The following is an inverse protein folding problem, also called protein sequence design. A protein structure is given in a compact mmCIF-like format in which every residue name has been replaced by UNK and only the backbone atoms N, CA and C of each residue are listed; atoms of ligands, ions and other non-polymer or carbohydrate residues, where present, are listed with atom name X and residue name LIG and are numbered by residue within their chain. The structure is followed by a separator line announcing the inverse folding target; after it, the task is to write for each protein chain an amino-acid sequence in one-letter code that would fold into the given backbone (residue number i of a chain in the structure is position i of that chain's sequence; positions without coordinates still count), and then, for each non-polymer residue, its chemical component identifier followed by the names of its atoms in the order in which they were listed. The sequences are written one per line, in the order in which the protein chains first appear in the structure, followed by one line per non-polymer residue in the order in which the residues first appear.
data_IF_304463639172
#
_entry.id   IF_304463639172
#
_cell.length_a   1.000
_cell.length_b   1.000
_cell.length_c   1.000
_cell.angle_alpha   90.00
_cell.angle_beta   90.00
_cell.angle_gamma   90.00
#
_symmetry.space_group_name_H-M   'P 1'
#
loop_
_entity.id
_entity.type
_entity.pdbx_description
1 polymer ?
#
# COMPACT_ATOMS: atom_id res chain seq x y z
N UNK A 1 -26.26 18.85 -11.45
CA UNK A 1 -27.47 18.85 -11.98
C UNK A 1 -28.20 17.71 -12.39
N UNK A 2 -27.75 16.56 -13.63
CA UNK A 2 -28.20 15.53 -13.86
C UNK A 2 -27.64 14.56 -12.58
N UNK A 3 -26.45 14.54 -11.97
CA UNK A 3 -26.35 14.24 -10.84
C UNK A 3 -27.48 14.11 -9.44
N UNK A 4 -28.21 14.91 -8.99
CA UNK A 4 -29.39 15.40 -8.33
C UNK A 4 -30.62 15.42 -8.90
N UNK A 5 -30.67 14.53 -9.80
CA UNK A 5 -31.53 14.32 -10.36
C UNK A 5 -33.05 15.15 -11.30
N UNK A 6 -32.09 16.63 -11.37
CA UNK A 6 -32.73 17.80 -12.02
C UNK A 6 -32.26 17.95 -13.80
N UNK A 7 -33.44 18.05 -14.66
CA UNK A 7 -32.94 18.56 -16.07
C UNK A 7 -32.13 19.62 -16.03
N UNK A 8 -31.29 19.95 -17.09
CA UNK A 8 -30.95 20.86 -17.47
C UNK A 8 -31.63 21.97 -18.63
N UNK A 9 -32.17 22.48 -18.12
CA UNK A 9 -33.51 23.50 -18.24
C UNK A 9 -33.22 24.41 -16.96
N UNK A 10 -34.19 25.82 -17.84
CA UNK A 10 -34.22 27.34 -16.41
C UNK A 10 -34.88 26.74 -15.33
N UNK A 11 -35.76 25.80 -15.45
CA UNK A 11 -36.49 25.38 -14.03
C UNK A 11 -35.59 24.28 -13.25
N UNK A 12 -34.99 23.30 -14.03
CA UNK A 12 -33.48 23.07 -12.96
C UNK A 12 -32.66 23.68 -12.26
N UNK A 13 -32.15 24.36 -13.08
CA UNK A 13 -31.16 25.87 -12.69
C UNK A 13 -31.47 26.70 -11.62
N UNK A 14 -33.06 27.02 -11.72
CA UNK A 14 -33.87 27.99 -10.35
C UNK A 14 -33.37 26.73 -8.68
N UNK A 15 -34.11 25.38 -8.88
CA UNK A 15 -33.77 24.48 -8.13
C UNK A 15 -32.61 24.49 -7.23
N UNK A 16 -31.40 25.18 -7.88
CA UNK A 16 -30.33 24.88 -7.04
C UNK A 16 -29.70 25.50 -5.90
N UNK A 17 -29.39 24.90 -4.91
CA UNK A 17 -29.11 25.42 -3.72
C UNK A 17 -27.87 26.88 -3.67
N UNK A 18 -27.20 27.01 -3.23
CA UNK A 18 -26.74 28.01 -2.86
C UNK A 18 -25.26 27.27 -2.44
N UNK A 19 -25.63 26.31 -2.07
CA UNK A 19 -24.49 25.25 -1.62
C UNK A 19 -23.78 24.38 -2.88
N UNK A 20 -24.85 23.73 -3.94
CA UNK A 20 -24.90 23.35 -4.99
C UNK A 20 -23.99 24.54 -5.74
N UNK A 21 -24.67 25.57 -6.15
CA UNK A 21 -23.61 26.60 -6.47
C UNK A 21 -22.05 26.46 -6.35
N UNK A 22 -21.79 26.97 -4.93
CA UNK A 22 -20.98 26.79 -4.89
C UNK A 22 -19.56 25.64 -5.03
N UNK A 23 -20.65 24.32 -4.68
CA UNK A 23 -19.81 22.86 -5.12
C UNK A 23 -19.40 23.36 -6.68
N UNK A 24 -20.39 23.53 -7.81
CA UNK A 24 -20.42 23.40 -9.48
C UNK A 24 -18.90 24.30 -9.49
N UNK A 25 -19.61 25.75 -8.85
CA UNK A 25 -17.77 26.43 -8.75
C UNK A 25 -16.48 25.87 -8.62
N UNK A 26 -16.28 25.21 -7.26
CA UNK A 26 -15.12 24.44 -6.61
C UNK A 26 -15.02 23.02 -7.87
N UNK A 27 -15.57 22.91 -9.18
CA UNK A 27 -15.08 21.69 -9.90
C UNK A 27 -16.15 20.58 -9.73
N UNK A 28 -16.51 20.35 -8.39
CA UNK A 28 -17.57 19.11 -8.45
C UNK A 28 -18.90 18.84 -9.48
N UNK A 29 -18.99 17.91 -9.60
CA UNK A 29 -19.35 17.65 -11.01
C UNK A 29 -20.64 16.24 -10.50
N UNK A 30 -20.46 15.77 -9.57
CA UNK A 30 -21.31 14.89 -8.67
C UNK A 30 -21.58 15.63 -6.63
N UNK A 31 -23.02 15.91 -6.65
CA UNK A 31 -23.31 16.22 -5.72
C UNK A 31 -22.88 15.07 -4.89
N UNK A 32 -22.46 14.18 -4.61
CA UNK A 32 -21.95 12.90 -3.95
C UNK A 32 -20.61 13.63 -3.23
N UNK A 33 -20.24 13.83 -4.20
CA UNK A 33 -18.72 14.37 -3.43
C UNK A 33 -18.63 15.86 -2.73
N UNK A 34 -19.46 16.84 -2.33
CA UNK A 34 -19.60 17.51 -1.78
C UNK A 34 -20.06 17.24 0.20
N UNK A 35 -20.00 15.78 0.38
CA UNK A 35 -20.12 15.38 1.51
C UNK A 35 -18.70 14.36 2.34
N UNK A 36 -17.78 15.63 2.91
CA UNK A 36 -16.80 15.65 3.07
C UNK A 36 -16.36 14.40 3.92
N UNK A 37 -17.75 13.66 4.32
CA UNK A 37 -17.13 12.11 5.01
C UNK A 37 -17.80 11.23 5.01
N UNK A 38 -18.18 10.81 3.58
CA UNK A 38 -19.31 9.89 2.71
C UNK A 38 -18.38 8.76 2.65
N UNK A 39 -18.01 7.87 3.17
CA UNK A 39 -17.67 6.34 2.63
C UNK A 39 -18.48 5.59 1.34
N UNK A 40 -19.49 5.96 1.27
CA UNK A 40 -19.94 5.63 -0.02
C UNK A 40 -19.26 6.60 -1.19
N UNK A 41 -19.08 7.58 -1.11
CA UNK A 41 -18.24 8.51 -2.14
C UNK A 41 -17.02 8.34 -2.34
N UNK A 42 -16.86 8.13 -1.29
CA UNK A 42 -15.52 6.84 -1.35
C UNK A 42 -15.19 5.77 -2.37
N UNK A 43 -15.99 5.05 -2.07
CA UNK A 43 -16.06 3.67 -2.57
C UNK A 43 -16.56 4.03 -4.29
N UNK A 44 -18.18 4.77 -4.56
CA UNK A 44 -18.34 4.95 -5.41
C UNK A 44 -16.65 5.95 -6.55
N UNK A 45 -15.78 6.82 -5.89
CA UNK A 45 -14.76 7.06 -7.13
C UNK A 45 -13.69 6.18 -6.99
N UNK A 46 -13.93 4.85 -6.60
CA UNK A 46 -13.02 3.50 -6.44
C UNK A 46 -14.16 2.86 -7.80
N UNK A 47 -15.44 2.72 -8.04
CA UNK A 47 -15.77 1.72 -8.33
C UNK A 47 -16.03 2.42 -9.61
N UNK A 48 -15.78 4.08 -10.10
CA UNK A 48 -15.88 4.69 -10.82
C UNK A 48 -14.70 5.05 -11.85
N UNK A 49 -13.50 4.94 -10.79
CA UNK A 49 -11.97 4.79 -11.65
C UNK A 49 -12.19 3.49 -12.32
N UNK A 50 -12.31 2.17 -11.35
CA UNK A 50 -12.51 0.86 -12.20
C UNK A 50 -12.64 0.60 -13.35
N UNK A 51 -14.45 1.17 -13.39
CA UNK A 51 -15.02 1.04 -14.83
C UNK A 51 -14.23 1.72 -15.81
N UNK A 52 -13.67 2.83 -15.95
CA UNK A 52 -12.95 3.86 -16.34
C UNK A 52 -11.61 3.15 -17.36
N UNK A 53 -10.93 2.66 -16.18
CA UNK A 53 -9.65 1.60 -16.35
C UNK A 53 -9.92 0.73 -17.35
N UNK A 54 -10.97 -0.29 -17.34
CA UNK A 54 -11.39 -1.17 -17.78
C UNK A 54 -11.52 -0.83 -19.50
N UNK A 55 -12.11 1.07 -19.35
CA UNK A 55 -13.01 0.71 -20.63
C UNK A 55 -11.70 1.68 -21.42
N UNK A 56 -10.29 0.99 -20.84
CA UNK A 56 -9.33 2.19 -21.88
C UNK A 56 -8.83 3.37 -21.24
N UNK A 57 -9.36 4.29 -20.41
CA UNK A 57 -8.87 5.24 -19.71
C UNK A 57 -7.70 5.47 -18.92
N UNK A 58 -6.68 6.35 -19.49
CA UNK A 58 -5.51 6.54 -17.95
C UNK A 58 -5.54 6.80 -16.93
N UNK A 59 -5.33 5.48 -16.29
CA UNK A 59 -5.33 5.91 -14.92
C UNK A 59 -4.68 6.76 -14.28
N UNK A 60 -4.08 7.42 -14.80
CA UNK A 60 -3.27 8.72 -14.01
C UNK A 60 -4.16 9.55 -13.23
N UNK A 61 -3.34 9.58 -12.12
CA UNK A 61 -3.99 10.34 -10.93
C UNK A 61 -4.89 9.27 -9.88
N UNK A 62 -5.22 8.33 -10.30
CA UNK A 62 -5.93 7.70 -9.21
C UNK A 62 -5.17 6.23 -8.55
N UNK A 63 -5.16 7.09 -7.26
CA UNK A 63 -4.18 6.53 -6.92
C UNK A 63 -4.24 4.70 -6.07
N UNK A 64 -5.95 4.00 -6.57
CA UNK A 64 -5.18 2.89 -5.88
C UNK A 64 -5.28 1.92 -7.20
N UNK A 65 -5.85 2.47 -8.66
CA UNK A 65 -5.87 1.54 -9.50
C UNK A 65 -4.42 1.64 -10.04
N UNK A 66 -3.71 2.98 -9.97
CA UNK A 66 -2.08 3.36 -10.35
C UNK A 66 -1.52 2.34 -9.48
N UNK A 67 -1.71 2.01 -7.99
CA UNK A 67 -1.08 1.14 -7.49
C UNK A 67 -1.55 -0.44 -8.04
N UNK A 68 -2.48 -0.68 -7.85
CA UNK A 68 -2.66 -2.36 -8.84
C UNK A 68 -1.65 -2.44 -10.17
N UNK A 69 -1.92 -1.45 -10.63
CA UNK A 69 -1.08 -1.64 -12.41
C UNK A 69 0.85 -1.39 -11.90
N UNK A 70 1.76 -0.80 -10.78
CA UNK A 70 2.45 -1.19 -10.90
C UNK A 70 2.87 -2.35 -9.89
N UNK A 71 1.80 -2.88 -9.36
CA UNK A 71 2.04 -4.43 -9.13
C UNK A 71 2.35 -5.32 -10.05
N UNK A 72 1.23 -4.87 -10.61
CA UNK A 72 1.05 -5.98 -11.80
C UNK A 72 2.67 -5.84 -12.96
N UNK A 73 2.80 -4.77 -13.44
CA UNK A 73 4.61 -4.75 -13.53
C UNK A 73 5.65 -5.13 -12.81
N UNK A 74 5.65 -5.19 -11.49
CA UNK A 74 6.38 -5.58 -10.42
C UNK A 74 6.75 -7.56 -10.96
N UNK A 75 5.26 -7.95 -10.99
CA UNK A 75 5.07 -9.18 -11.00
C UNK A 75 5.23 -9.51 -12.44
N UNK A 76 5.11 -9.08 -13.30
CA UNK A 76 5.44 -9.04 -14.48
C UNK A 76 6.85 -9.24 -15.15
N UNK A 77 7.80 -8.31 -14.45
CA UNK A 77 9.16 -8.39 -14.48
C UNK A 77 9.94 -9.23 -13.50
N UNK A 78 9.30 -9.52 -12.44
CA UNK A 78 9.96 -10.97 -11.85
C UNK A 78 10.16 -12.07 -12.59
N UNK A 79 9.01 -12.20 -13.45
CA UNK A 79 8.47 -13.82 -14.63
C UNK A 79 9.97 -13.44 -15.20
N UNK A 80 10.82 -12.76 -15.58
CA UNK A 80 11.89 -12.37 -16.46
C UNK A 80 13.00 -12.86 -15.93
N UNK A 81 13.42 -12.79 -14.65
CA UNK A 81 14.12 -13.13 -13.71
C UNK A 81 13.73 -14.16 -12.30
N UNK A 82 13.43 -15.36 -12.51
CA UNK A 82 12.33 -15.58 -10.75
C UNK A 82 13.48 -16.17 -9.89
N UNK A 83 14.52 -16.21 -10.13
CA UNK A 83 15.15 -17.28 -8.77
C UNK A 83 16.19 -16.28 -8.02
N UNK A 84 16.91 -15.59 -8.97
CA UNK A 84 17.88 -14.39 -8.60
C UNK A 84 17.14 -13.14 -8.50
N UNK A 85 16.44 -12.77 -9.24
CA UNK A 85 16.22 -11.22 -10.06
C UNK A 85 16.81 -10.35 -10.63
N UNK A 86 16.46 -9.29 -10.83
CA UNK A 86 17.36 -8.77 -12.11
C UNK A 86 18.55 -7.57 -11.29
N UNK A 87 18.44 -8.22 -9.80
CA UNK A 87 19.86 -7.13 -9.08
C UNK A 87 18.98 -5.93 -9.18
N UNK A 88 19.85 -5.19 -7.81
CA UNK A 88 19.46 -3.78 -7.34
C UNK A 88 19.43 -2.67 -8.50
N UNK A 89 20.32 -2.58 -8.93
CA UNK A 89 20.94 -1.57 -10.36
C UNK A 89 19.90 -1.42 -11.20
N UNK A 90 19.22 -2.66 -11.48
CA UNK A 90 18.58 -2.30 -12.75
C UNK A 90 17.10 -2.15 -12.53
N UNK A 91 16.97 -2.31 -11.27
CA UNK A 91 15.07 -1.96 -10.96
C UNK A 91 14.55 -1.03 -11.77
N UNK A 92 15.35 0.17 -11.87
CA UNK A 92 14.82 1.86 -12.17
C UNK A 92 14.78 1.09 -13.95
N UNK A 93 15.25 0.59 -14.68
CA UNK A 93 15.52 0.42 -16.16
C UNK A 93 14.64 -0.81 -16.30
N UNK A 94 14.66 -1.65 -15.66
CA UNK A 94 13.37 -3.06 -16.27
C UNK A 94 12.30 -1.95 -15.91
N UNK A 95 11.44 -1.13 -14.94
CA UNK A 95 10.47 -0.66 -14.84
C UNK A 95 10.15 0.35 -15.74
N UNK A 96 11.10 1.34 -16.53
CA UNK A 96 11.43 2.19 -17.65
C UNK A 96 11.11 1.46 -18.74
N UNK A 97 12.03 0.47 -19.23
CA UNK A 97 11.95 -1.12 -20.45
C UNK A 97 10.41 -1.45 -20.21
N UNK A 98 9.51 -1.99 -19.36
CA UNK A 98 8.59 -2.36 -19.35
C UNK A 98 7.29 -1.56 -19.60
N UNK A 99 7.15 0.09 -18.98
CA UNK A 99 6.58 1.10 -19.75
C UNK A 99 6.66 1.35 -21.24
N UNK A 100 7.96 1.18 -21.63
CA UNK A 100 7.88 1.59 -22.81
C UNK A 100 7.24 0.05 -23.58
N UNK A 101 7.86 -1.00 -23.62
CA UNK A 101 7.14 -2.04 -24.31
C UNK A 101 5.84 -2.26 -23.87
N UNK A 102 5.13 -1.85 -23.01
CA UNK A 102 3.62 -2.56 -23.18
C UNK A 102 2.72 -1.20 -23.56
N UNK A 103 3.63 -0.42 -24.00
CA UNK A 103 2.79 0.62 -24.51
C UNK A 103 2.02 1.69 -23.58
N UNK A 104 2.65 1.85 -22.16
CA UNK A 104 1.99 2.11 -20.79
C UNK A 104 1.22 2.86 -21.23
N UNK A 105 -0.57 3.65 -20.70
CA UNK A 105 -1.41 4.19 -20.78
C UNK A 105 -1.09 5.35 -19.79
N UNK A 106 -0.16 5.61 -18.98
CA UNK A 106 0.70 6.39 -17.99
C UNK A 106 1.10 7.38 -18.78
N UNK A 107 1.20 8.16 -17.88
CA UNK A 107 1.88 10.11 -18.54
C UNK A 107 3.83 9.13 -17.64
N UNK A 108 4.14 9.98 -18.67
CA UNK A 108 5.52 9.75 -18.34
C UNK A 108 5.68 10.06 -16.88
N UNK A 109 4.94 10.97 -16.00
CA UNK A 109 5.45 11.41 -14.87
C UNK A 109 5.07 10.40 -13.99
N UNK A 110 4.26 9.45 -14.01
CA UNK A 110 3.08 8.46 -13.15
C UNK A 110 3.77 7.31 -13.71
N UNK A 111 5.35 7.32 -14.06
CA UNK A 111 5.58 5.84 -14.61
C UNK A 111 6.64 5.53 -13.32
N UNK A 112 5.97 5.17 -12.17
CA UNK A 112 6.74 5.09 -10.43
C UNK A 112 6.91 3.27 -11.12
N UNK A 113 8.01 2.86 -9.68
CA UNK A 113 8.13 1.75 -9.39
C UNK A 113 7.08 1.29 -8.62
N UNK A 114 6.61 0.21 -8.25
CA UNK A 114 6.03 -0.87 -7.55
C UNK A 114 6.42 0.03 -5.92
N UNK A 115 4.99 0.09 -5.24
CA UNK A 115 5.27 1.22 -3.78
C UNK A 115 5.09 -0.31 -2.70
N UNK A 116 5.18 -1.75 -2.90
CA UNK A 116 5.41 -3.01 -2.15
C UNK A 116 7.02 -3.65 -2.01
N UNK A 117 6.92 -3.39 -0.84
CA UNK A 117 8.43 -3.92 -0.55
C UNK A 117 8.55 -5.67 -0.88
N UNK A 118 7.77 -6.51 -0.30
CA UNK A 118 7.63 -7.97 -0.97
C UNK A 118 8.01 -7.84 -2.34
N UNK A 119 7.01 -7.18 -3.08
CA UNK A 119 7.06 -7.41 -4.64
C UNK A 119 8.50 -6.52 -5.10
N UNK A 120 9.21 -5.65 -4.37
CA UNK A 120 10.43 -5.15 -4.65
C UNK A 120 11.74 -5.91 -4.19
N UNK A 121 11.15 -7.04 -3.49
CA UNK A 121 12.34 -7.70 -2.83
C UNK A 121 12.31 -8.48 -3.81
N UNK A 122 11.23 -9.22 -4.37
CA UNK A 122 11.00 -10.32 -5.12
C UNK A 122 11.60 -10.14 -6.68
N UNK A 123 10.96 -9.05 -7.06
CA UNK A 123 12.36 -8.76 -8.61
C UNK A 123 13.27 -8.47 -8.05
N UNK A 124 13.82 -7.84 -7.54
CA UNK A 124 15.03 -7.70 -7.43
C UNK A 124 16.15 -8.70 -6.78
N UNK A 125 15.85 -9.61 -5.72
CA UNK A 125 16.34 -10.73 -5.69
C UNK A 125 16.06 -12.26 -5.99
N UNK A 126 14.44 -12.52 -6.56
CA UNK A 126 13.87 -13.38 -6.97
C UNK A 126 13.51 -14.01 -5.51
N UNK A 127 13.11 -15.09 -6.00
CA UNK A 127 12.60 -16.45 -4.85
C UNK A 127 13.72 -16.40 -3.40
N UNK A 128 14.60 -16.48 -3.72
CA UNK A 128 16.08 -17.09 -2.86
C UNK A 128 16.37 -16.17 -2.35
N UNK A 129 16.27 -14.64 -2.39
CA UNK A 129 16.69 -13.33 -2.01
C UNK A 129 15.23 -13.40 -0.83
N UNK A 130 14.12 -13.38 -1.49
CA UNK A 130 12.86 -13.35 -0.78
C UNK A 130 12.61 -14.69 0.44
N UNK A 131 13.30 -15.24 0.14
CA UNK A 131 12.99 -16.71 1.70
C UNK A 131 14.32 -15.82 2.32
N UNK A 132 15.37 -15.61 2.34
CA UNK A 132 16.26 -14.98 2.66
C UNK A 132 15.40 -13.87 3.82
N UNK A 133 14.86 -12.89 2.94
CA UNK A 133 14.04 -11.46 3.70
C UNK A 133 13.12 -12.40 4.45
N UNK A 134 12.43 -13.21 4.19
CA UNK A 134 11.32 -13.95 5.26
C UNK A 134 11.54 -14.25 6.38
N UNK A 135 13.20 -15.13 6.23
CA UNK A 135 13.65 -15.46 6.86
C UNK A 135 14.30 -14.92 8.31
N UNK A 136 14.94 -13.69 7.53
CA UNK A 136 15.64 -12.60 8.07
C UNK A 136 14.11 -11.74 9.46
N UNK A 137 13.11 -11.31 8.86
CA UNK A 137 12.06 -10.98 9.28
C UNK A 137 11.19 -11.66 10.17
N UNK A 138 11.45 -12.71 10.19
CA UNK A 138 10.28 -14.14 10.93
C UNK A 138 11.16 -14.60 11.87
N UNK A 139 12.28 -15.45 11.79
CA UNK A 139 13.25 -16.05 12.40
C UNK A 139 12.94 -15.50 14.18
N UNK A 140 13.62 -14.12 14.03
CA UNK A 140 13.79 -13.28 15.99
C UNK A 140 12.43 -13.53 16.45
N UNK A 141 11.03 -13.00 15.74
CA UNK A 141 9.80 -13.84 16.33
C UNK A 141 9.77 -14.98 16.89
N UNK A 142 10.08 -15.63 15.92
CA UNK A 142 9.79 -17.49 15.93
C UNK A 142 10.79 -17.69 17.12
N UNK A 143 12.10 -17.43 17.03
CA UNK A 143 12.81 -18.21 18.16
C UNK A 143 12.21 -17.31 19.81
N UNK A 144 11.84 -16.10 19.59
CA UNK A 144 11.44 -15.96 21.03
C UNK A 144 9.77 -16.75 21.54
N UNK A 145 9.21 -16.85 20.31
CA UNK A 145 7.72 -17.55 20.92
C UNK A 145 8.57 -18.85 21.13
N UNK A 146 9.58 -20.07 20.78
CA UNK A 146 9.98 -20.75 21.07
C UNK A 146 10.25 -21.13 22.35
N UNK A 147 10.97 -19.78 22.62
CA UNK A 147 11.58 -19.84 24.16
C UNK A 147 10.68 -19.37 25.09
N UNK A 148 9.47 -18.63 24.82
CA UNK A 148 8.47 -18.43 25.75
C UNK A 148 8.76 -17.02 26.38
N UNK A 149 10.16 -16.13 25.79
CA UNK A 149 9.97 -14.66 25.89
C UNK A 149 9.74 -14.23 24.97
N UNK A 150 8.42 -14.03 24.36
CA UNK A 150 8.13 -13.03 23.69
C UNK A 150 7.01 -12.13 24.38
N UNK A 151 7.54 -10.73 24.32
CA UNK A 151 7.12 -9.54 24.88
C UNK A 151 5.79 -9.24 23.71
N UNK A 152 4.48 -8.35 24.26
CA UNK A 152 3.85 -8.01 23.59
C UNK A 152 4.29 -6.60 22.68
N UNK A 153 5.01 -5.99 23.53
CA UNK A 153 5.40 -4.84 22.08
C UNK A 153 6.16 -5.27 20.97
N UNK A 154 6.96 -6.30 21.02
CA UNK A 154 7.44 -6.68 19.90
C UNK A 154 7.01 -7.39 18.75
N UNK A 155 5.68 -7.78 19.41
CA UNK A 155 4.38 -8.17 17.94
C UNK A 155 3.52 -7.24 17.56
N UNK A 156 3.57 -5.83 18.09
CA UNK A 156 3.09 -4.89 17.42
C UNK A 156 3.95 -4.24 16.72
N UNK A 157 5.15 -4.21 17.13
CA UNK A 157 6.25 -3.39 16.39
C UNK A 157 6.23 -4.55 14.59
N UNK A 158 6.37 -5.85 15.01
CA UNK A 158 6.73 -6.48 14.20
C UNK A 158 5.05 -6.30 13.34
N UNK A 159 3.80 -5.81 13.54
CA UNK A 159 2.85 -6.57 12.91
C UNK A 159 2.97 -4.54 11.97
N UNK A 160 3.56 -3.73 12.69
CA UNK A 160 3.10 -2.52 12.31
C UNK A 160 4.51 -2.50 10.89
N UNK A 161 5.46 -3.58 10.95
CA UNK A 161 6.73 -3.45 9.96
C UNK A 161 5.87 -4.08 8.92
N UNK A 162 5.42 -5.15 9.18
CA UNK A 162 4.55 -6.42 7.86
C UNK A 162 3.56 -5.38 7.53
N UNK A 163 2.86 -4.47 7.99
CA UNK A 163 1.91 -3.68 7.59
C UNK A 163 2.12 -2.33 6.39
N UNK A 164 3.45 -1.80 7.08
CA UNK A 164 4.13 -0.68 6.20
C UNK A 164 4.37 -1.37 5.26
N UNK A 165 4.94 -2.31 4.96
CA UNK A 165 5.65 -2.76 3.37
C UNK A 165 4.90 -3.48 2.45
N UNK A 166 3.54 -3.56 3.18
CA UNK A 166 2.56 -3.56 2.06
C UNK A 166 2.22 -2.18 0.82
N UNK A 167 2.10 -1.20 1.76
CA UNK A 167 2.53 0.18 0.96
C UNK A 167 3.18 1.03 0.36
N UNK A 168 4.72 0.79 1.12
CA UNK A 168 5.90 1.68 1.03
C UNK A 168 6.78 0.82 0.88
N UNK A 169 8.26 1.09 0.38
CA UNK A 169 9.41 0.20 0.48
C UNK A 169 9.73 0.65 1.85
N UNK A 170 9.46 0.57 3.11
CA UNK A 170 9.76 0.62 4.61
C UNK A 170 11.18 0.68 4.44
N UNK A 171 11.78 -0.61 4.32
CA UNK A 171 13.13 -1.43 4.69
C UNK A 171 14.29 -0.25 3.72
N UNK A 172 13.87 -0.17 2.02
CA UNK A 172 14.37 0.78 1.09
C UNK A 172 14.87 2.30 1.42
N UNK A 173 13.94 2.88 2.85
CA UNK A 173 14.14 4.42 2.92
C UNK A 173 15.09 4.59 4.19
N UNK A 174 16.16 5.18 4.34
CA UNK A 174 16.96 5.66 5.36
C UNK A 174 16.28 5.57 6.79
N UNK A 175 14.79 6.11 6.93
CA UNK A 175 13.97 7.04 7.94
C UNK A 175 13.23 5.40 8.65
N UNK A 176 13.02 4.99 7.44
CA UNK A 176 11.82 3.44 7.94
C UNK A 176 12.85 2.26 7.88
N UNK A 177 14.24 1.86 7.42
CA UNK A 177 15.23 1.16 8.30
C UNK A 177 15.87 1.59 9.27
N UNK A 178 15.98 2.76 9.88
CA UNK A 178 16.07 2.93 11.16
C UNK A 178 15.47 2.48 12.21
N UNK A 179 13.74 2.90 11.57
CA UNK A 179 13.17 2.51 12.78
C UNK A 179 13.09 1.36 12.70
N UNK A 180 12.52 0.82 11.76
CA UNK A 180 12.76 -0.55 12.00
C UNK A 180 13.58 -1.85 12.57
N UNK A 181 15.20 -0.96 12.12
CA UNK A 181 16.54 -1.52 12.74
C UNK A 181 16.29 -1.72 14.54
N UNK A 182 15.75 -0.31 15.25
CA UNK A 182 16.32 0.12 16.21
C UNK A 182 15.05 -0.40 17.41
N UNK A 183 14.12 -0.43 16.66
CA UNK A 183 12.63 -0.79 17.60
C UNK A 183 12.35 -2.18 17.49
N UNK A 184 12.42 -2.83 16.29
CA UNK A 184 12.37 -4.13 16.00
C UNK A 184 13.36 -4.78 16.91
N UNK A 185 14.58 -4.68 17.04
CA UNK A 185 15.92 -5.23 17.99
C UNK A 185 15.94 -4.94 19.29
N UNK A 186 15.48 -3.68 19.51
CA UNK A 186 15.54 -3.27 20.98
C UNK A 186 14.10 -4.27 21.61
N UNK A 187 12.81 -4.53 21.12
CA UNK A 187 11.75 -5.13 21.50
C UNK A 187 12.39 -6.70 21.50
N UNK A 188 12.97 -7.23 20.24
CA UNK A 188 12.48 -8.12 20.41
C UNK A 188 13.96 -8.57 21.72
N UNK A 189 15.21 -7.97 21.64
CA UNK A 189 15.99 -8.64 21.84
C UNK A 189 16.24 -7.52 23.75
N UNK A 190 15.92 -6.45 23.61
CA UNK A 190 16.45 -5.76 24.81
C UNK A 190 15.32 -5.43 25.91
N UNK A 191 14.49 -6.14 26.12
CA UNK A 191 13.74 -5.90 27.33
C UNK A 191 13.52 -7.09 27.79
N UNK A 192 14.21 -7.42 28.82
CA UNK A 192 14.34 -8.26 29.68
C UNK A 192 12.44 -9.12 30.51
N UNK A 193 12.72 -10.07 30.08
CA UNK A 193 10.52 -10.41 31.03
C UNK A 193 11.12 -10.43 31.99
N UNK A 194 10.37 -10.12 32.73
CA UNK A 194 9.98 -10.35 34.43
C UNK A 194 9.09 -11.32 34.52
N UNK A 195 9.39 -12.30 34.95
CA UNK A 195 9.32 -13.52 35.39
C UNK A 195 7.69 -13.28 36.16
N UNK A 196 6.30 -13.55 35.12
CA UNK A 196 4.89 -13.63 35.67
C UNK A 196 5.17 -14.37 37.32
N UNK A 197 4.99 -13.71 38.67
CA UNK A 197 4.58 -13.96 39.46
C UNK A 197 4.06 -15.59 39.80
N UNK A 198 4.35 -16.57 39.82
CA UNK A 198 3.74 -18.26 39.73
C UNK A 198 2.66 -17.87 40.80
N UNK A 199 0.96 -17.44 40.52
CA UNK A 199 0.53 -17.67 41.63
C UNK A 199 0.20 -18.82 42.50
N UNK A 200 0.94 -18.72 43.31
CA UNK A 200 1.24 -20.09 44.83
C UNK A 200 -0.44 -20.29 44.69
N UNK A 201 -0.88 -21.36 44.30
CA UNK A 201 -2.47 -22.09 44.40
C UNK A 201 -1.93 -22.79 45.54
N UNK A 202 -2.02 -21.68 46.48
CA UNK A 202 -2.37 -22.66 48.08
C UNK A 202 -3.51 -23.63 47.94
N UNK A 203 -2.96 -24.94 48.12
CA UNK A 203 -3.84 -25.93 48.00
C UNK A 203 -4.02 -26.19 49.68
N UNK A 204 -5.12 -25.89 50.39
CA UNK A 204 -5.80 -25.72 51.38
C UNK A 204 -6.93 -26.98 51.26
#
# INVERSE_FOLDING_TARGET
MTSIGLNKDSVGISKLTKKDIKAIENGFANYLYTKKFSLYASLYKIFWEIDRYEKGSNPSGFSIVQRFYYMNAGLDIFKTAPVFGIGTGDVKDAFHNYYEETHSVLSKRWRLRTHNQYITIMLTFGVVGFIIFLWGLFYPIIYKIRKRELNFPALIVFGIVLLSMLNEDTIETQAGALLVAFFYTFFVWGVEEQPIPSRRIDKT
#
